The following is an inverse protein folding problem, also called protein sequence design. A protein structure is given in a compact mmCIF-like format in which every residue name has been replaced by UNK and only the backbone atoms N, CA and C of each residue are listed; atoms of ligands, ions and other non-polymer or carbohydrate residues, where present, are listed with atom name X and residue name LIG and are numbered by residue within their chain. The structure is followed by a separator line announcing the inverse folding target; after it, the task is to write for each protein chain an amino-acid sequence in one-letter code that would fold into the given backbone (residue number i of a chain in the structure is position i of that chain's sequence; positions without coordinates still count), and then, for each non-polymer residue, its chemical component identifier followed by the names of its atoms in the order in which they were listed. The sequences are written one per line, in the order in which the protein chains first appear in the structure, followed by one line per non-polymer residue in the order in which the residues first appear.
data_IF_530375142442
#
_entry.id   IF_530375142442
#
_cell.length_a   1.000
_cell.length_b   1.000
_cell.length_c   1.000
_cell.angle_alpha   90.00
_cell.angle_beta   90.00
_cell.angle_gamma   90.00
#
_symmetry.space_group_name_H-M   'P 1'
#
loop_
_entity.id
_entity.type
_entity.pdbx_description
1 polymer ?
#
# COMPACT_ATOMS: atom_id res chain seq x y z
N UNK A 1 24.91 -6.11 19.62
CA UNK A 1 23.63 -4.93 19.40
C UNK A 1 22.98 -5.49 18.67
N UNK A 2 22.36 -6.58 18.70
CA UNK A 2 21.02 -7.02 18.04
C UNK A 2 20.24 -5.69 18.11
N UNK A 3 19.49 -5.24 16.86
CA UNK A 3 18.44 -4.23 16.09
C UNK A 3 17.79 -5.16 15.93
N UNK A 4 16.88 -6.03 16.73
CA UNK A 4 16.09 -6.93 16.14
C UNK A 4 14.94 -5.86 15.78
N UNK A 5 15.06 -5.83 14.71
CA UNK A 5 13.99 -4.75 13.62
C UNK A 5 12.97 -5.65 12.99
N UNK A 6 11.79 -5.86 14.50
CA UNK A 6 10.50 -5.92 14.10
C UNK A 6 10.43 -5.69 12.74
N UNK A 7 10.39 -6.63 11.71
CA UNK A 7 9.82 -6.00 10.25
C UNK A 7 8.69 -4.82 10.70
N UNK A 8 8.37 -3.65 10.01
CA UNK A 8 7.27 -3.23 10.63
C UNK A 8 6.34 -3.49 9.82
N UNK A 9 5.63 -4.16 10.63
CA UNK A 9 4.15 -4.48 9.94
C UNK A 9 3.22 -3.63 9.35
N UNK A 10 3.09 -3.12 8.21
CA UNK A 10 2.01 -2.37 7.39
C UNK A 10 0.69 -2.37 7.69
N UNK A 11 -0.11 -1.93 7.65
CA UNK A 11 -1.49 -2.19 8.39
C UNK A 11 -2.04 -1.15 6.69
N UNK A 12 -3.50 -1.70 6.50
CA UNK A 12 -4.10 -0.60 5.44
C UNK A 12 -5.30 -0.66 6.50
N UNK A 13 -5.72 1.12 5.93
CA UNK A 13 -6.70 1.27 6.84
C UNK A 13 -7.91 1.14 6.34
N UNK A 14 -9.10 0.59 6.48
CA UNK A 14 -10.53 0.26 5.65
C UNK A 14 -11.19 1.33 6.18
N UNK A 15 -12.26 1.61 5.02
CA UNK A 15 -13.30 2.27 5.49
C UNK A 15 -13.63 2.58 6.48
N UNK A 16 -14.28 1.46 7.37
CA UNK A 16 -15.01 1.04 8.51
C UNK A 16 -14.31 1.79 9.66
N UNK A 17 -12.62 1.52 9.74
CA UNK A 17 -12.18 2.07 10.64
C UNK A 17 -11.04 1.20 11.07
N UNK A 18 -11.80 -0.26 10.78
CA UNK A 18 -10.51 -1.29 10.67
C UNK A 18 -8.96 -1.27 10.10
N UNK A 19 -7.87 -1.82 10.48
CA UNK A 19 -7.01 -2.22 9.97
C UNK A 19 -7.18 -3.96 9.55
N UNK A 20 -6.17 -3.85 8.33
CA UNK A 20 -5.68 -5.04 7.17
C UNK A 20 -4.35 -5.42 7.50
N UNK A 21 -3.65 -6.41 7.76
CA UNK A 21 -1.89 -6.67 7.94
C UNK A 21 -1.90 -6.73 5.93
N UNK A 22 -1.33 -5.63 5.90
CA UNK A 22 -0.39 -5.86 4.18
C UNK A 22 0.56 -7.02 3.90
N UNK A 23 -0.14 -7.85 3.19
CA UNK A 23 0.90 -9.29 3.08
C UNK A 23 1.81 -9.16 2.06
N UNK A 24 1.39 -8.44 0.48
CA UNK A 24 2.17 -8.29 -0.67
C UNK A 24 1.91 -6.52 -0.82
N UNK A 25 3.22 -5.80 -1.29
CA UNK A 25 3.04 -4.39 -2.05
C UNK A 25 3.24 -4.60 -3.48
N UNK A 26 3.21 -4.12 -4.63
CA UNK A 26 3.08 -3.90 -5.61
C UNK A 26 3.84 -2.37 -6.04
N UNK A 27 5.22 -2.29 -6.62
CA UNK A 27 4.66 -1.13 -7.71
C UNK A 27 4.53 -0.83 -8.75
N UNK A 28 4.33 0.35 -9.74
CA UNK A 28 3.79 1.03 -10.72
C UNK A 28 4.02 0.07 -11.56
N UNK A 29 5.35 -0.95 -11.86
CA UNK A 29 5.35 -1.30 -13.19
C UNK A 29 5.08 -2.95 -12.90
N UNK A 30 4.65 -3.19 -11.40
CA UNK A 30 3.86 -4.55 -11.12
C UNK A 30 4.77 -5.70 -10.53
N UNK A 31 6.31 -5.24 -10.24
CA UNK A 31 7.21 -5.77 -8.79
C UNK A 31 6.87 -5.79 -7.15
N UNK A 32 7.01 -6.65 -6.93
CA UNK A 32 6.86 -6.85 -5.70
C UNK A 32 7.81 -5.91 -4.94
N UNK A 33 7.58 -5.03 -4.08
CA UNK A 33 8.34 -3.89 -3.35
C UNK A 33 7.99 -4.10 -1.74
N UNK A 34 8.92 -4.08 -0.86
CA UNK A 34 8.90 -3.90 0.51
C UNK A 34 8.88 -2.15 0.97
N UNK A 35 8.98 -1.22 -0.48
CA UNK A 35 8.99 0.09 0.50
C UNK A 35 7.42 0.60 0.09
N UNK A 36 6.70 1.13 1.04
CA UNK A 36 5.64 1.47 1.23
C UNK A 36 5.23 3.04 0.35
N UNK A 37 6.51 3.41 -0.13
CA UNK A 37 6.22 5.11 -0.65
C UNK A 37 6.70 4.61 -2.16
N UNK A 38 6.97 3.50 -2.24
CA UNK A 38 7.10 3.10 -3.93
C UNK A 38 5.79 1.92 -4.24
N UNK A 39 5.31 1.27 -3.46
CA UNK A 39 4.12 1.09 -3.54
C UNK A 39 2.76 1.60 -4.30
N UNK A 40 2.25 1.15 -5.22
CA UNK A 40 1.10 1.72 -6.44
C UNK A 40 0.04 -0.03 -5.80
N UNK A 41 0.08 -0.92 -5.32
CA UNK A 41 -0.88 -1.80 -4.98
C UNK A 41 -0.59 -2.53 -3.58
N UNK A 42 -1.37 -2.67 -3.05
CA UNK A 42 -1.29 -3.47 -1.83
C UNK A 42 -2.14 -4.48 -1.84
N UNK A 43 -1.81 -5.63 -1.03
CA UNK A 43 -3.10 -6.64 -0.83
C UNK A 43 -3.06 -6.97 0.39
N UNK A 44 -4.10 -7.10 0.86
CA UNK A 44 -4.48 -7.02 2.67
C UNK A 44 -5.17 -8.05 2.66
N UNK A 45 -4.85 -9.48 3.63
CA UNK A 45 -6.22 -10.16 4.07
C UNK A 45 -7.01 -9.60 5.39
N UNK A 46 -8.07 -9.37 5.10
CA UNK A 46 -9.29 -8.78 5.67
C UNK A 46 -9.47 -9.95 7.13
N UNK A 47 -9.82 -9.96 8.31
CA UNK A 47 -10.07 -10.98 9.42
C UNK A 47 -11.11 -11.41 9.18
N UNK A 48 -11.96 -11.44 7.98
CA UNK A 48 -12.93 -12.58 7.38
C UNK A 48 -12.34 -13.40 6.64
N UNK A 49 -10.70 -13.49 6.48
CA UNK A 49 -10.21 -14.14 5.96
C UNK A 49 -10.35 -13.94 4.02
N UNK A 50 -10.87 -12.94 3.71
CA UNK A 50 -11.08 -12.72 2.13
C UNK A 50 -9.20 -11.43 1.71
N UNK A 51 -9.57 -11.89 0.60
CA UNK A 51 -8.20 -10.89 0.07
C UNK A 51 -8.69 -9.82 -0.70
N UNK A 52 -8.23 -8.06 -0.20
CA UNK A 52 -8.07 -7.08 -0.82
C UNK A 52 -6.96 -6.63 -1.44
N UNK A 53 -6.99 -6.46 -2.61
CA UNK A 53 -6.51 -5.32 -3.30
C UNK A 53 -6.78 -4.19 -3.61
N UNK A 54 -6.09 -3.41 -3.17
CA UNK A 54 -5.95 -1.79 -3.34
C UNK A 54 -4.89 -1.15 -4.04
N UNK A 55 -5.56 -0.60 -4.75
CA UNK A 55 -4.50 0.74 -5.43
C UNK A 55 -3.95 1.32 -4.89
N UNK A 56 -2.84 1.92 -4.16
CA UNK A 56 -2.87 3.14 -3.21
C UNK A 56 -1.99 4.21 -4.39
N UNK A 57 -2.71 5.01 -4.78
CA UNK A 57 -1.95 6.37 -5.94
C UNK A 57 -1.30 7.07 -4.37
N UNK A 58 0.06 7.15 -4.35
CA UNK A 58 0.76 7.86 -3.96
C UNK A 58 0.29 9.49 -4.43
N UNK A 59 0.00 10.23 -3.36
CA UNK A 59 -0.70 11.53 -2.90
C UNK A 59 0.17 12.87 -3.62
N UNK A 60 1.20 12.11 -4.44
CA UNK A 60 2.74 12.74 -5.12
C UNK A 60 1.73 12.62 -6.25
N UNK A 61 0.80 12.79 -6.88
CA UNK A 61 0.21 12.83 -8.22
C UNK A 61 0.01 14.15 -7.98
N UNK A 62 0.67 15.30 -8.12
CA UNK A 62 0.76 16.69 -8.52
C UNK A 62 -0.26 16.75 -10.28
N UNK A 63 -1.27 16.84 -10.02
CA UNK A 63 -2.55 17.01 -11.14
C UNK A 63 -1.50 17.93 -12.03
N UNK A 64 -1.05 17.79 -13.12
CA UNK A 64 -0.81 19.02 -13.76
C UNK A 64 -1.99 18.74 -15.13
N UNK A 65 -3.37 19.96 -14.40
CA UNK A 65 -3.88 20.23 -15.07
C UNK A 65 -3.42 21.00 -16.51
N UNK A 66 -3.01 20.74 -17.69
CA UNK A 66 -2.78 21.38 -19.37
C UNK A 66 -4.26 21.92 -19.18
N UNK A 67 -4.18 23.19 -19.31
CA UNK A 67 -5.04 24.13 -19.81
C UNK A 67 -5.37 23.57 -21.24
N UNK A 68 -6.66 22.89 -21.92
CA UNK A 68 -6.52 22.65 -23.20
C UNK A 68 -6.71 24.12 -24.03
N UNK A 69 -5.96 24.25 -24.74
CA UNK A 69 -5.81 25.56 -25.34
C UNK A 69 -6.81 25.96 -26.70
#
# INVERSE_FOLDING_TARGET
MNSNAMPSQIWLELEDGSHAPITNMFDCDGDETDDPEHAFSVVAQLPDGRWLTQEVIPDDFEVVSFPVS
#
